data_IF_293085072976
#
_entry.id   IF_293085072976
#
_cell.length_a   1.000
_cell.length_b   1.000
_cell.length_c   1.000
_cell.angle_alpha   90.00
_cell.angle_beta   90.00
_cell.angle_gamma   90.00
#
_symmetry.space_group_name_H-M   'P 1'
#
loop_
_entity.id
_entity.type
_entity.pdbx_description
1 polymer ?
#
# COMPACT_ATOMS: atom_id res chain seq x y z
N UNK A 1 -27.63 23.33 -13.89
CA UNK A 1 -25.89 23.63 -14.39
C UNK A 1 -25.36 24.98 -13.47
N UNK A 2 -23.83 23.80 -13.14
CA UNK A 2 -23.02 22.63 -14.34
C UNK A 2 -22.25 23.06 -12.56
N UNK A 3 -21.64 21.35 -12.45
CA UNK A 3 -21.09 20.26 -12.96
C UNK A 3 -19.25 21.03 -13.15
N UNK A 4 -18.49 20.70 -12.00
CA UNK A 4 -17.36 20.52 -12.40
C UNK A 4 -16.51 19.33 -11.49
N UNK A 5 -17.43 18.08 -11.69
CA UNK A 5 -16.84 16.63 -11.70
C UNK A 5 -15.80 16.95 -12.89
N UNK A 6 -14.69 16.89 -12.88
CA UNK A 6 -13.77 17.17 -14.20
C UNK A 6 -12.33 16.47 -13.64
N UNK A 7 -12.41 15.64 -13.12
CA UNK A 7 -11.14 13.98 -13.24
C UNK A 7 -12.39 12.94 -12.51
N UNK A 8 -12.76 12.47 -14.02
CA UNK A 8 -13.68 10.62 -14.09
C UNK A 8 -12.66 10.18 -13.92
N UNK A 9 -12.12 9.91 -12.40
CA UNK A 9 -12.03 8.43 -12.21
C UNK A 9 -13.21 7.98 -11.54
N UNK A 10 -13.89 7.15 -11.60
CA UNK A 10 -14.81 5.82 -11.45
C UNK A 10 -14.53 4.88 -10.64
N UNK A 11 -14.15 5.77 -9.60
CA UNK A 11 -14.24 4.53 -8.09
C UNK A 11 -15.48 3.79 -8.54
N UNK A 12 -14.81 2.50 -8.44
CA UNK A 12 -15.76 1.78 -8.80
C UNK A 12 -15.84 1.25 -6.69
N UNK A 13 -17.11 1.28 -6.39
CA UNK A 13 -17.92 0.69 -5.12
C UNK A 13 -17.40 -0.22 -5.10
N UNK A 14 -16.51 -0.88 -3.99
CA UNK A 14 -15.94 -2.54 -3.54
C UNK A 14 -17.21 -2.95 -3.00
N UNK A 15 -17.89 -3.33 -3.65
CA UNK A 15 -19.45 -4.32 -3.36
C UNK A 15 -18.58 -5.37 -2.26
N UNK A 16 -19.40 -5.79 -1.22
CA UNK A 16 -19.53 -6.82 -0.41
C UNK A 16 -18.90 -8.37 -1.22
N UNK A 17 -19.65 -8.43 -2.86
CA UNK A 17 -19.37 -9.39 -3.24
C UNK A 17 -18.38 -9.59 -3.95
N UNK A 18 -17.32 -9.19 -4.01
CA UNK A 18 -15.71 -8.96 -4.82
C UNK A 18 -15.20 -10.08 -4.16
N UNK A 19 -14.40 -11.02 -4.98
CA UNK A 19 -13.77 -11.68 -4.66
C UNK A 19 -12.28 -11.12 -4.30
N UNK A 20 -11.53 -11.58 -3.22
CA UNK A 20 -10.27 -11.14 -2.72
C UNK A 20 -9.73 -11.02 -4.32
N UNK A 21 -9.54 -11.59 -4.82
CA UNK A 21 -8.91 -11.25 -6.33
C UNK A 21 -9.12 -10.16 -7.38
N UNK A 22 -10.19 -10.04 -7.23
CA UNK A 22 -10.86 -8.89 -7.74
C UNK A 22 -10.49 -7.30 -7.03
N UNK A 23 -10.43 -7.55 -5.61
CA UNK A 23 -10.25 -6.51 -4.69
C UNK A 23 -8.17 -6.18 -4.69
N UNK A 24 -7.83 -7.50 -4.76
CA UNK A 24 -6.36 -6.88 -5.38
C UNK A 24 -6.08 -6.91 -6.27
N UNK A 25 -6.84 -7.02 -7.33
CA UNK A 25 -6.62 -6.64 -8.83
C UNK A 25 -7.01 -5.51 -8.76
N UNK A 26 -7.99 -4.16 -8.24
CA UNK A 26 -8.50 -3.31 -8.11
C UNK A 26 -7.48 -2.39 -7.44
N UNK A 27 -6.67 -3.02 -6.72
CA UNK A 27 -5.58 -2.10 -6.18
C UNK A 27 -4.36 -2.24 -7.03
N UNK A 28 -3.98 -3.19 -7.84
CA UNK A 28 -2.89 -3.64 -8.37
C UNK A 28 -3.13 -2.42 -9.86
N UNK A 29 -4.15 -1.91 -10.03
CA UNK A 29 -4.96 -1.95 -11.73
C UNK A 29 -4.77 -0.35 -11.64
N UNK A 30 -4.66 0.23 -10.70
CA UNK A 30 -4.61 2.09 -10.27
C UNK A 30 -3.03 2.39 -10.37
N UNK A 31 -2.78 2.90 -11.48
CA UNK A 31 -1.38 4.16 -11.16
C UNK A 31 -1.57 4.55 -9.67
N UNK A 32 -0.67 4.07 -8.83
CA UNK A 32 -0.77 4.52 -7.67
C UNK A 32 0.40 5.66 -7.18
N UNK A 33 -0.04 6.89 -7.18
CA UNK A 33 0.94 8.00 -7.80
C UNK A 33 2.17 7.75 -6.62
N UNK A 34 2.84 7.46 -6.26
CA UNK A 34 4.28 6.77 -5.25
C UNK A 34 4.85 8.23 -5.43
N UNK A 35 4.36 9.42 -3.76
CA UNK A 35 5.16 10.33 -3.25
C UNK A 35 6.44 10.25 -3.38
N UNK A 36 7.76 11.07 -3.81
CA UNK A 36 9.14 10.66 -3.52
C UNK A 36 9.29 10.70 -2.35
N UNK A 37 8.95 11.46 -1.56
CA UNK A 37 9.49 10.96 -0.02
C UNK A 37 9.33 9.77 0.53
N UNK A 38 8.84 8.95 0.10
CA UNK A 38 8.34 7.81 0.56
C UNK A 38 8.52 6.38 0.01
N UNK A 39 8.73 7.07 -1.13
CA UNK A 39 9.43 6.06 -2.23
C UNK A 39 9.56 4.54 -1.89
N UNK A 40 11.15 4.83 -1.46
CA UNK A 40 11.87 3.77 -1.20
C UNK A 40 11.44 2.93 0.11
N UNK A 41 9.88 3.20 0.96
CA UNK A 41 9.71 2.87 1.67
C UNK A 41 8.27 1.71 0.87
N UNK A 42 7.45 2.97 0.28
CA UNK A 42 6.80 2.18 -0.87
C UNK A 42 6.85 0.57 -1.19
N UNK A 43 8.34 0.87 -2.42
CA UNK A 43 9.21 0.14 -2.98
C UNK A 43 9.29 -1.11 -2.31
N UNK A 44 9.99 -1.42 -0.70
CA UNK A 44 10.47 -1.96 -0.08
C UNK A 44 9.08 -2.80 0.57
N UNK A 45 7.86 -2.47 0.88
CA UNK A 45 7.24 -2.61 1.30
C UNK A 45 6.31 -3.85 0.29
N UNK A 46 6.23 -3.26 -1.21
CA UNK A 46 5.93 -4.07 -2.29
C UNK A 46 6.82 -4.65 -2.74
N UNK A 47 7.78 -5.53 -1.80
CA UNK A 47 8.96 -6.36 -1.67
C UNK A 47 8.61 -7.28 -1.07
N UNK A 48 7.75 -7.38 -0.33
CA UNK A 48 7.36 -8.13 0.80
C UNK A 48 6.12 -9.12 0.19
N UNK A 49 6.56 -10.33 0.58
CA UNK A 49 5.50 -11.43 0.23
C UNK A 49 3.71 -10.80 0.32
N UNK A 50 2.76 -11.01 -0.42
CA UNK A 50 0.98 -10.57 0.18
C UNK A 50 1.32 -8.92 0.65
N UNK A 51 1.87 -8.46 0.13
CA UNK A 51 2.01 -7.18 0.52
C UNK A 51 1.63 -6.07 -0.64
N UNK A 52 0.42 -5.45 -1.02
CA UNK A 52 0.15 -4.28 -2.39
C UNK A 52 -0.26 -3.12 -1.52
N UNK A 53 0.72 -2.06 -1.48
CA UNK A 53 0.27 -0.26 -1.59
C UNK A 53 -0.47 0.25 -2.47
N UNK A 54 -1.59 0.41 -1.86
CA UNK A 54 -2.91 1.46 -2.22
C UNK A 54 -2.78 2.87 -2.84
N UNK A 55 -1.90 3.71 -1.57
CA UNK A 55 -2.19 5.15 -1.45
C UNK A 55 -0.80 5.44 -0.57
N UNK A 56 -0.26 6.62 -0.92
CA UNK A 56 0.90 7.12 -0.05
C UNK A 56 1.35 8.44 -0.05
N UNK A 57 1.69 8.98 1.06
CA UNK A 57 2.32 10.76 0.68
C UNK A 57 3.13 10.69 1.94
N UNK A 58 3.99 11.46 1.62
CA UNK A 58 5.11 12.01 2.33
C UNK A 58 5.19 13.30 3.16
N UNK A 59 4.06 14.04 2.96
CA UNK A 59 3.98 15.05 3.67
C UNK A 59 4.07 16.23 2.99
N UNK A 60 3.18 17.69 2.99
CA UNK A 60 3.13 18.77 2.10
C UNK A 60 3.38 20.02 2.89
N UNK A 61 4.20 20.98 2.81
CA UNK A 61 3.63 22.11 3.37
C UNK A 61 2.44 22.95 3.05
N UNK A 62 1.80 22.74 1.57
CA UNK A 62 0.82 22.64 0.51
C UNK A 62 0.13 21.65 0.33
N UNK A 63 -1.26 22.20 1.02
CA UNK A 63 -2.68 20.89 0.96
C UNK A 63 -3.72 21.42 -0.69
N UNK A 64 -2.84 22.53 -1.16
CA UNK A 64 -3.70 22.64 -2.81
C UNK A 64 -3.98 21.59 -3.36
N UNK A 65 -4.96 21.27 -3.91
CA UNK A 65 -4.79 20.20 -5.26
C UNK A 65 -4.61 18.95 -4.74
N UNK A 66 -4.41 18.32 -3.52
CA UNK A 66 -4.05 17.14 -2.91
C UNK A 66 -4.46 15.95 -2.50
N UNK A 67 -5.17 15.08 -3.53
CA UNK A 67 -6.15 13.87 -2.54
C UNK A 67 -5.47 13.59 -1.11
N UNK A 68 -6.44 13.84 0.46
CA UNK A 68 -5.86 13.36 1.10
C UNK A 68 -4.69 13.82 1.54
N UNK A 69 -3.89 14.98 1.72
CA UNK A 69 -2.62 15.40 2.19
C UNK A 69 -2.56 14.87 3.74
N UNK A 70 -1.18 14.54 3.90
CA UNK A 70 -0.41 14.35 5.12
C UNK A 70 0.45 15.30 5.53
N UNK A 71 -0.33 15.95 6.57
CA UNK A 71 0.85 17.60 6.78
C UNK A 71 2.43 17.56 6.69
N UNK A 72 3.03 18.57 6.90
CA UNK A 72 4.91 18.44 6.65
C UNK A 72 5.25 17.80 7.87
N UNK A 73 5.82 17.28 7.75
CA UNK A 73 6.88 16.18 9.00
C UNK A 73 5.68 15.03 9.49
N UNK A 74 4.66 14.78 8.71
CA UNK A 74 3.87 13.32 8.46
C UNK A 74 4.15 12.74 7.24
N UNK A 75 3.60 11.51 7.06
CA UNK A 75 3.60 10.80 6.15
C UNK A 75 2.98 9.46 6.27
N UNK A 76 2.05 8.88 5.53
CA UNK A 76 1.18 7.63 5.58
C UNK A 76 1.51 7.14 4.72
N UNK A 77 1.62 6.02 4.70
CA UNK A 77 1.08 4.48 3.81
C UNK A 77 0.27 3.63 3.85
N UNK A 78 -0.83 3.19 2.55
CA UNK A 78 -2.10 2.59 2.88
C UNK A 78 -1.54 1.18 2.14
N UNK A 79 -1.65 0.38 3.16
CA UNK A 79 -1.44 -1.31 2.26
C UNK A 79 -2.44 -2.65 2.13
N UNK A 80 -2.17 -3.26 1.64
CA UNK A 80 -3.25 -4.98 1.89
C UNK A 80 -2.61 -5.95 2.19
N UNK A 81 -2.88 -6.53 3.21
CA UNK A 81 -2.53 -7.66 3.43
C UNK A 81 -3.34 -9.05 2.80
N UNK A 82 -2.80 -10.46 2.23
CA UNK A 82 -3.55 -11.30 1.90
C UNK A 82 -3.21 -11.93 3.34
N UNK A 83 -4.80 -12.98 3.41
CA UNK A 83 -4.70 -13.45 4.39
C UNK A 83 -3.90 -14.74 4.57
N UNK A 84 -2.82 -14.86 3.99
CA UNK A 84 -1.54 -15.70 3.91
C UNK A 84 -0.60 -15.87 4.78
N UNK A 85 -0.44 -17.21 5.07
CA UNK A 85 0.58 -17.14 6.24
C UNK A 85 2.37 -16.05 6.37
N UNK A 86 2.12 -15.92 4.23
CA UNK A 86 3.40 -15.18 4.03
C UNK A 86 3.05 -13.37 4.56
N UNK A 87 1.88 -13.16 4.40
CA UNK A 87 1.04 -12.17 4.50
C UNK A 87 1.06 -11.46 6.04
N UNK A 88 0.72 -12.75 7.05
CA UNK A 88 1.11 -12.28 8.69
C UNK A 88 2.45 -12.30 8.78
N UNK A 89 3.00 -13.07 7.85
CA UNK A 89 4.70 -12.57 8.30
C UNK A 89 4.99 -11.53 7.68
N UNK A 90 4.91 -11.16 6.45
CA UNK A 90 4.98 -9.37 6.13
C UNK A 90 4.07 -8.80 7.01
N UNK A 91 3.08 -8.51 7.53
CA UNK A 91 2.42 -8.37 8.27
C UNK A 91 3.72 -7.93 9.62
N UNK A 92 4.06 -8.69 10.35
CA UNK A 92 4.48 -8.73 11.35
C UNK A 92 6.05 -8.25 11.15
N UNK A 93 6.48 -8.27 10.37
CA UNK A 93 7.66 -7.60 9.87
C UNK A 93 7.85 -6.16 9.97
N UNK A 94 6.35 -5.82 9.07
CA UNK A 94 5.92 -4.27 9.20
C UNK A 94 5.73 -3.47 10.70
N UNK A 95 5.31 -4.35 11.44
CA UNK A 95 4.93 -3.83 12.58
C UNK A 95 6.15 -3.95 13.69
N UNK A 96 6.88 -4.85 13.44
CA UNK A 96 8.08 -4.67 14.42
C UNK A 96 8.89 -3.92 13.89
N UNK A 97 9.41 -2.84 12.62
CA UNK A 97 9.66 -2.78 11.62
C UNK A 97 9.60 -0.91 12.71
N UNK A 98 8.31 -0.87 12.60
CA UNK A 98 7.64 0.48 13.01
C UNK A 98 7.92 0.70 14.41
N UNK A 99 7.90 -0.58 15.19
CA UNK A 99 8.06 -0.32 17.13
C UNK A 99 9.61 -0.08 17.37
N UNK A 100 10.49 -0.95 16.40
CA UNK A 100 11.88 -1.02 16.55
C UNK A 100 12.78 0.55 16.05
N UNK A 101 12.21 1.28 14.96
CA UNK A 101 12.52 2.61 14.11
C UNK A 101 12.21 3.46 15.31
N UNK A 102 10.70 3.99 15.99
CA UNK A 102 10.35 4.96 16.79
C UNK A 102 8.69 4.13 16.96
N UNK A 103 8.57 4.14 18.47
CA UNK A 103 7.18 3.54 18.65
C UNK A 103 6.44 4.08 19.11
N UNK A 104 7.05 5.57 19.45
CA UNK A 104 5.89 6.78 19.94
C UNK A 104 5.50 7.50 18.15
N UNK A 105 6.26 7.47 17.35
CA UNK A 105 6.24 8.51 15.89
C UNK A 105 5.43 7.66 15.13
N UNK A 106 5.82 6.40 15.10
CA UNK A 106 5.38 5.23 13.80
C UNK A 106 4.38 4.38 14.39
N UNK A 107 2.96 4.22 13.66
CA UNK A 107 1.95 3.12 13.90
C UNK A 107 1.43 2.75 12.68
N UNK A 108 1.20 1.53 12.63
CA UNK A 108 0.59 0.43 11.98
C UNK A 108 -0.82 0.31 12.50
N UNK A 109 -1.56 0.31 11.79
CA UNK A 109 -3.16 0.41 12.20
C UNK A 109 -3.83 -0.23 11.53
N UNK A 110 -5.41 -0.87 11.31
CA UNK A 110 -6.33 -1.07 10.78
C UNK A 110 -7.01 0.05 10.19
N UNK A 111 -6.85 0.03 8.62
CA UNK A 111 -7.96 1.48 8.04
C UNK A 111 -9.12 0.44 6.95
N UNK A 112 -9.56 -0.40 7.14
CA UNK A 112 -10.66 -1.00 6.45
C UNK A 112 -11.62 0.35 5.88
N UNK A 113 -11.34 0.25 4.09
CA UNK A 113 -12.19 1.42 3.90
C UNK A 113 -13.43 0.47 2.79
N UNK A 114 -13.34 -1.07 3.18
CA UNK A 114 -14.03 -1.74 2.36
C UNK A 114 -15.01 -2.64 3.09
N UNK A 115 -16.24 -3.13 2.92
CA UNK A 115 -17.19 -3.68 3.63
C UNK A 115 -16.60 -5.72 3.46
N UNK A 116 -15.86 -5.74 2.60
CA UNK A 116 -15.43 -7.13 2.63
C UNK A 116 -14.50 -7.78 3.58
N UNK A 117 -14.87 -8.37 4.29
CA UNK A 117 -14.45 -9.01 5.09
C UNK A 117 -12.73 -10.04 4.63
N UNK A 118 -12.79 -10.19 3.39
CA UNK A 118 -11.67 -11.27 2.71
C UNK A 118 -10.59 -10.48 2.81
N UNK A 119 -10.48 -9.25 2.96
CA UNK A 119 -8.95 -8.43 2.56
C UNK A 119 -9.44 -7.56 3.76
N UNK A 120 -8.39 -7.05 4.24
CA UNK A 120 -7.85 -6.07 5.41
C UNK A 120 -6.62 -5.12 4.98
N UNK A 121 -7.53 -4.04 4.96
CA UNK A 121 -6.35 -2.94 4.44
C UNK A 121 -5.58 -2.37 5.97
N UNK A 122 -4.61 -1.92 6.35
CA UNK A 122 -3.54 -1.27 6.82
C UNK A 122 -3.17 0.48 6.68
N UNK A 123 -2.87 1.31 7.40
CA UNK A 123 -2.30 1.64 7.33
C UNK A 123 -1.08 2.29 8.25
N UNK A 124 0.74 2.72 7.95
CA UNK A 124 1.49 2.73 8.73
C UNK A 124 1.06 4.65 8.44
N UNK A 125 1.11 5.37 9.65
CA UNK A 125 1.24 6.68 10.03
C UNK A 125 3.08 6.98 10.77
N UNK A 126 3.45 8.04 9.89
CA UNK A 126 4.70 8.76 10.53
C UNK A 126 4.25 9.86 10.79
N UNK A 127 4.53 10.67 12.33
CA UNK A 127 4.54 11.72 12.70
C UNK A 127 5.59 12.42 13.26
N UNK A 128 5.79 13.75 13.24
CA UNK A 128 7.01 15.09 13.84
C UNK A 128 8.32 14.12 13.58
N UNK A 129 8.32 14.05 12.45
CA UNK A 129 9.62 13.76 11.09
C UNK A 129 10.40 12.13 11.87
N UNK A 130 9.66 11.78 11.58
CA UNK A 130 9.57 10.05 11.55
C UNK A 130 9.87 9.70 10.25
N UNK A 131 11.30 9.48 10.22
CA UNK A 131 11.92 9.05 8.58
C UNK A 131 11.60 7.65 8.18
N UNK A 132 11.00 7.60 7.27
CA UNK A 132 10.22 6.29 6.29
C UNK A 132 11.43 5.60 5.56
N UNK A 133 12.67 5.92 5.14
CA UNK A 133 13.76 4.73 4.74
C UNK A 133 14.38 4.59 6.09
N UNK A 134 14.68 4.43 7.33
CA UNK A 134 14.69 3.84 8.56
C UNK A 134 13.64 2.74 8.59
N UNK A 135 12.51 3.29 8.60
CA UNK A 135 11.43 2.42 8.56
C UNK A 135 12.14 0.89 7.27
N UNK A 136 12.42 1.19 6.21
CA UNK A 136 12.79 0.73 4.80
C UNK A 136 13.63 -0.31 5.39
N UNK A 137 14.76 0.46 5.73
CA UNK A 137 16.22 -0.49 6.34
C UNK A 137 16.22 -1.27 7.47
N UNK A 138 14.92 -0.95 8.25
CA UNK A 138 14.30 -2.23 8.86
C UNK A 138 14.06 -3.07 8.52
N UNK A 139 12.96 -3.11 7.95
CA UNK A 139 11.98 -4.41 7.09
C UNK A 139 13.49 -5.59 5.98
N UNK A 140 14.32 -4.04 5.75
CA UNK A 140 14.97 -5.07 5.20
C UNK A 140 15.90 -6.14 5.96
N UNK A 141 15.89 -5.16 7.22
CA UNK A 141 17.02 -6.10 8.09
C UNK A 141 16.27 -7.25 8.73
N UNK A 142 15.35 -6.90 8.95
CA UNK A 142 14.38 -8.31 9.75
C UNK A 142 14.29 -9.24 8.55
N UNK A 143 13.98 -8.69 7.25
CA UNK A 143 13.93 -9.93 6.24
C UNK A 143 14.96 -10.66 5.96
N UNK A 144 16.31 -10.30 6.35
CA UNK A 144 17.39 -10.81 5.78
C UNK A 144 17.33 -11.68 7.41
N UNK A 145 17.24 -11.06 8.54
CA UNK A 145 17.46 -11.78 10.14
C UNK A 145 16.45 -13.28 10.04
N UNK A 146 15.19 -12.96 9.44
CA UNK A 146 14.16 -14.48 9.21
C UNK A 146 14.64 -14.91 8.22
N UNK A 147 15.03 -14.60 7.46
CA UNK A 147 15.36 -15.83 5.74
C UNK A 147 14.50 -15.70 5.01
N UNK A 148 13.30 -13.99 4.88
CA UNK A 148 12.27 -14.60 3.97
C UNK A 148 12.92 -13.64 2.64
N UNK A 149 13.01 -14.55 1.56
CA UNK A 149 12.99 -13.84 0.02
C UNK A 149 12.37 -12.75 -0.60
N UNK A 150 12.46 -11.73 -0.92
CA UNK A 150 12.54 -10.85 -1.52
C UNK A 150 12.90 -11.00 -3.32
N UNK A 151 13.21 -11.85 -3.38
CA UNK A 151 13.42 -12.27 -4.88
C UNK A 151 12.37 -12.98 -5.35
N UNK A 152 12.28 -11.98 -6.57
CA UNK A 152 11.20 -12.35 -7.67
C UNK A 152 9.72 -12.01 -7.36
N UNK A 153 9.44 -11.33 -5.87
CA UNK A 153 7.99 -10.88 -5.42
C UNK A 153 7.44 -9.59 -6.68
N UNK A 154 8.55 -8.76 -6.70
CA UNK A 154 7.93 -7.84 -7.41
C UNK A 154 7.44 -8.41 -8.52
N UNK A 155 8.39 -8.59 -9.33
CA UNK A 155 8.32 -9.30 -10.79
C UNK A 155 7.31 -9.75 -10.83
N UNK A 156 6.41 -10.86 -10.29
CA UNK A 156 5.46 -11.59 -9.85
C UNK A 156 4.17 -11.04 -9.92
N UNK A 157 4.66 -9.79 -9.03
CA UNK A 157 3.00 -9.12 -8.55
C UNK A 157 2.77 -8.20 -10.28
N UNK A 158 4.14 -7.71 -10.60
CA UNK A 158 4.16 -7.10 -12.15
C UNK A 158 3.50 -7.76 -13.14
N UNK A 159 3.58 -9.17 -13.35
CA UNK A 159 3.52 -9.89 -14.15
C UNK A 159 1.81 -10.57 -13.97
N UNK A 160 1.55 -10.80 -12.42
CA UNK A 160 -0.19 -10.14 -12.35
C UNK A 160 -1.02 -9.75 -12.67
N UNK A 161 -0.45 -8.28 -12.86
CA UNK A 161 -0.96 -6.95 -12.92
C UNK A 161 -1.11 -7.51 -14.50
N UNK A 162 -0.09 -7.23 -15.28
CA UNK A 162 -0.15 -7.51 -17.02
C UNK A 162 -0.94 -8.41 -17.13
N UNK A 163 -1.05 -9.58 -16.86
CA UNK A 163 -1.88 -10.69 -17.25
C UNK A 163 -3.21 -10.38 -17.32
N UNK A 164 -3.60 -9.97 -15.58
CA UNK A 164 -5.19 -9.86 -15.52
C UNK A 164 -5.73 -8.44 -16.46
N UNK A 165 -4.40 -7.29 -16.20
CA UNK A 165 -4.88 -6.19 -17.23
C UNK A 165 -4.99 -6.68 -19.06
N UNK A 166 -4.65 -7.44 -19.42
CA UNK A 166 -4.92 -8.37 -20.45
C UNK A 166 -6.27 -9.03 -21.23
N UNK A 167 -6.39 -10.17 -19.59
CA UNK A 167 -7.55 -10.48 -20.03
C UNK A 167 -9.11 -9.74 -19.91
N UNK A 168 -9.06 -8.67 -19.02
CA UNK A 168 -9.86 -7.40 -19.17
C UNK A 168 -10.08 -7.22 -20.17
N UNK A 169 -8.82 -6.63 -21.11
CA UNK A 169 -9.21 -6.28 -22.69
C UNK A 169 -9.86 -7.78 -23.22
N UNK A 170 -8.97 -8.52 -23.06
CA UNK A 170 -9.71 -9.58 -24.13
C UNK A 170 -11.31 -10.04 -23.79
N UNK A 171 -11.81 -9.93 -22.84
CA UNK A 171 -12.91 -10.43 -21.68
C UNK A 171 -13.89 -9.04 -22.33
N UNK A 172 -13.70 -7.91 -22.57
CA UNK A 172 -14.53 -6.88 -23.41
C UNK A 172 -15.35 -6.82 -24.83
N UNK A 173 -14.16 -8.06 -25.54
CA UNK A 173 -14.70 -8.43 -26.58
C UNK A 173 -15.57 -9.68 -27.37
#
# INVERSE_FOLDING_TARGET
MNSRDERGRTYEKVSADRTREELIYAVLSLPVECDPRVRTLVETLNDLPDIYTCSSCGGHHDNVGRENPAPEGCFYLQFIVEPTEAGFLSLGIIDLAARNVDCERLAVQVLNTTDSPRLVMFHMLGREGADPDAVAEEVRSLCRSWKVSLRGVREHKENVRKKKALEKITSSF
#
